data_IF_299772085572
#
_entry.id   IF_299772085572
#
_cell.length_a   1.000
_cell.length_b   1.000
_cell.length_c   1.000
_cell.angle_alpha   90.00
_cell.angle_beta   90.00
_cell.angle_gamma   90.00
#
_symmetry.space_group_name_H-M   'P 1'
#
loop_
_entity.id
_entity.type
_entity.pdbx_description
1 polymer ?
#
# COMPACT_ATOMS: atom_id res chain seq x y z
N UNK A 1 -10.72 19.83 -9.96
CA UNK A 1 -11.00 19.65 -8.65
C UNK A 1 -9.98 18.78 -7.75
N UNK A 2 -8.90 18.99 -6.98
CA UNK A 2 -8.66 17.82 -6.56
C UNK A 2 -9.24 17.14 -5.26
N UNK A 3 -9.64 16.10 -5.88
CA UNK A 3 -10.48 15.25 -4.47
C UNK A 3 -9.93 14.87 -3.25
N UNK A 4 -9.59 16.07 -2.70
CA UNK A 4 -8.80 14.73 -0.87
C UNK A 4 -9.59 13.79 -0.22
N UNK A 5 -8.71 12.39 -0.61
CA UNK A 5 -9.76 11.46 0.09
C UNK A 5 -10.38 11.89 1.31
N UNK A 6 -11.35 11.87 2.13
CA UNK A 6 -11.42 12.30 3.11
C UNK A 6 -11.37 10.52 3.88
N UNK A 7 -10.33 10.48 4.26
CA UNK A 7 -9.67 9.09 5.00
C UNK A 7 -9.99 9.48 6.79
N UNK A 8 -11.41 9.18 7.11
CA UNK A 8 -11.73 9.89 8.65
C UNK A 8 -10.57 8.92 9.39
N UNK A 9 -10.77 7.76 8.73
CA UNK A 9 -10.13 6.27 9.97
C UNK A 9 -9.16 5.83 8.87
N UNK A 10 -8.30 5.04 10.18
CA UNK A 10 -7.16 4.10 8.74
C UNK A 10 -8.08 2.47 9.09
N UNK A 11 -7.87 1.99 7.29
CA UNK A 11 -8.00 0.82 6.92
C UNK A 11 -7.56 -0.18 7.99
N UNK A 12 -7.83 -0.73 9.12
CA UNK A 12 -7.55 -2.00 9.83
C UNK A 12 -7.89 -3.15 9.17
N UNK A 13 -6.79 -4.11 8.78
CA UNK A 13 -7.36 -5.60 8.11
C UNK A 13 -6.25 -6.44 9.00
N UNK A 14 -6.54 -7.97 9.47
CA UNK A 14 -5.58 -8.94 9.74
C UNK A 14 -4.88 -9.41 8.31
N UNK A 15 -3.49 -9.55 8.60
CA UNK A 15 -2.80 -10.33 8.01
C UNK A 15 -3.12 -11.60 7.71
N UNK A 16 -3.30 -12.23 6.51
CA UNK A 16 -3.51 -13.75 6.52
C UNK A 16 -2.49 -14.53 5.87
N UNK A 17 -1.72 -13.88 5.06
CA UNK A 17 -0.12 -13.78 4.20
C UNK A 17 0.56 -13.11 4.10
N UNK A 18 1.98 -13.64 4.13
CA UNK A 18 2.79 -12.55 3.74
C UNK A 18 3.69 -13.41 3.10
N UNK A 19 3.88 -12.73 1.64
CA UNK A 19 5.27 -13.37 0.57
C UNK A 19 6.45 -12.36 0.47
N UNK A 20 7.36 -12.74 0.72
CA UNK A 20 9.09 -12.11 0.62
C UNK A 20 9.67 -12.61 -0.34
N UNK A 21 9.87 -11.83 -1.74
CA UNK A 21 10.28 -11.80 -2.73
C UNK A 21 11.70 -10.98 -2.74
N UNK A 22 12.87 -11.70 -3.23
CA UNK A 22 14.20 -10.70 -2.97
C UNK A 22 14.01 -9.53 -3.65
N UNK A 23 12.71 -8.80 -3.75
CA UNK A 23 12.65 -7.63 -4.23
C UNK A 23 11.52 -6.60 -3.49
N UNK A 24 10.37 -7.68 -3.07
CA UNK A 24 9.51 -6.93 -2.27
C UNK A 24 8.59 -7.87 -1.46
N UNK A 25 8.15 -7.56 -0.44
CA UNK A 25 7.04 -7.84 0.79
C UNK A 25 5.97 -7.85 0.09
N UNK A 26 5.39 -8.84 -0.06
CA UNK A 26 3.94 -8.79 -0.27
C UNK A 26 3.00 -9.19 1.04
N UNK A 27 1.44 -8.39 1.16
CA UNK A 27 0.94 -8.97 2.24
C UNK A 27 -0.14 -9.12 1.80
N UNK A 28 -1.15 -9.87 2.08
CA UNK A 28 -2.74 -10.57 1.74
C UNK A 28 -3.06 -10.29 3.02
N UNK A 29 -4.51 -9.28 3.20
CA UNK A 29 -5.35 -9.43 4.20
C UNK A 29 -6.77 -9.68 3.58
N UNK A 30 -7.68 -10.05 4.21
CA UNK A 30 -8.46 -10.42 3.63
C UNK A 30 -9.89 -10.09 5.34
N UNK A 31 -10.81 -9.44 4.56
CA UNK A 31 -11.69 -9.53 5.59
C UNK A 31 -13.68 -9.58 4.54
N UNK A 32 -14.29 -10.70 4.88
CA UNK A 32 -15.24 -10.59 4.62
C UNK A 32 -15.60 -11.36 3.00
N UNK A 33 -15.53 -10.69 2.23
CA UNK A 33 -15.64 -11.05 0.80
C UNK A 33 -14.24 -10.06 -0.13
N UNK A 34 -13.76 -9.25 0.89
CA UNK A 34 -13.05 -8.40 0.37
C UNK A 34 -11.40 -8.57 0.62
N UNK A 35 -10.73 -8.79 -0.78
CA UNK A 35 -9.37 -9.06 -0.26
C UNK A 35 -8.62 -7.85 -0.50
N UNK A 36 -7.35 -7.39 0.30
CA UNK A 36 -6.37 -6.70 -0.47
C UNK A 36 -4.75 -7.02 0.06
N UNK A 37 -4.24 -6.70 -1.45
CA UNK A 37 -3.05 -7.43 -1.89
C UNK A 37 -2.02 -5.98 -1.74
N UNK A 38 -1.53 -5.90 -0.52
CA UNK A 38 -0.20 -4.92 -0.55
C UNK A 38 1.15 -4.89 -0.68
N UNK A 39 1.56 -5.01 -1.57
CA UNK A 39 3.27 -5.58 -2.28
C UNK A 39 4.10 -3.66 -2.16
N UNK A 40 4.62 -3.67 -1.01
CA UNK A 40 6.17 -3.03 -0.82
C UNK A 40 7.73 -3.04 -1.49
N UNK A 41 8.06 -2.48 -2.22
CA UNK A 41 9.34 -2.67 -2.95
C UNK A 41 9.84 -1.36 -2.16
N UNK A 42 11.24 -2.01 -1.82
CA UNK A 42 12.00 -1.24 -1.21
C UNK A 42 12.76 -0.12 -1.77
N UNK A 43 11.64 0.58 -2.91
CA UNK A 43 12.53 1.74 -3.46
C UNK A 43 12.12 3.33 -3.49
N UNK A 44 13.16 4.46 -3.73
CA UNK A 44 12.26 5.66 -3.12
C UNK A 44 10.90 5.98 -3.96
N UNK A 45 10.63 6.86 -3.75
CA UNK A 45 9.34 7.30 -4.07
C UNK A 45 8.73 8.90 -3.91
N UNK A 46 8.83 9.46 -4.76
CA UNK A 46 8.00 11.09 -5.06
C UNK A 46 6.61 10.68 -4.65
N UNK A 47 5.80 11.72 -4.09
CA UNK A 47 4.57 11.26 -4.32
C UNK A 47 3.60 12.73 -5.08
N UNK A 48 4.95 12.90 -5.75
CA UNK A 48 4.37 14.50 -6.58
C UNK A 48 3.82 15.48 -6.46
N UNK A 49 3.51 15.48 -4.81
CA UNK A 49 2.64 16.32 -4.23
C UNK A 49 3.34 17.34 -2.81
N UNK A 50 4.87 16.31 -2.74
CA UNK A 50 5.44 17.24 -1.93
C UNK A 50 7.19 16.88 -2.00
N UNK A 51 7.79 17.53 -1.59
CA UNK A 51 9.61 17.35 -0.98
C UNK A 51 9.86 16.40 -0.80
N UNK A 52 8.95 15.72 -0.16
CA UNK A 52 9.45 14.62 0.89
C UNK A 52 9.30 13.15 -0.05
N UNK A 53 10.90 12.44 0.42
CA UNK A 53 11.05 11.18 -0.47
C UNK A 53 10.37 9.88 0.07
N UNK A 54 10.19 9.26 0.00
CA UNK A 54 9.73 7.97 0.67
C UNK A 54 10.47 7.24 0.26
N UNK A 55 10.67 6.12 1.48
CA UNK A 55 11.76 5.26 1.52
C UNK A 55 11.23 3.71 0.57
N UNK A 56 9.61 3.76 -0.17
CA UNK A 56 9.30 2.47 -0.20
C UNK A 56 8.08 2.51 -1.34
N UNK A 57 7.75 2.24 -2.47
CA UNK A 57 7.18 2.43 -3.55
C UNK A 57 6.15 1.23 -3.21
N UNK A 58 4.71 1.47 -2.89
CA UNK A 58 3.88 0.42 -2.47
C UNK A 58 2.73 0.55 -3.82
N UNK A 59 2.10 -0.82 -4.00
CA UNK A 59 1.39 -1.43 -4.86
C UNK A 59 0.05 -2.15 -4.28
N UNK A 60 -0.79 -1.43 -3.83
CA UNK A 60 -2.52 -2.28 -3.20
C UNK A 60 -2.92 -2.41 -4.76
N UNK A 61 -3.54 -3.62 -4.53
CA UNK A 61 -4.66 -4.34 -5.64
C UNK A 61 -5.79 -5.00 -4.34
N UNK A 62 -6.42 -3.91 -4.68
CA UNK A 62 -8.16 -4.23 -4.45
C UNK A 62 -9.11 -3.60 -5.46
N UNK A 63 -10.57 -5.06 -4.85
CA UNK A 63 -11.31 -5.24 -6.48
C UNK A 63 -10.91 -5.22 -7.81
N UNK A 64 -10.04 -5.80 -7.93
CA UNK A 64 -9.28 -6.16 -9.51
C UNK A 64 -9.15 -4.70 -9.89
N UNK A 65 -8.95 -3.43 -9.02
CA UNK A 65 -8.11 -2.24 -9.47
C UNK A 65 -6.83 -2.39 -8.69
N UNK A 66 -5.40 -1.52 -9.43
CA UNK A 66 -4.34 -1.48 -9.16
C UNK A 66 -4.15 -0.07 -8.70
N UNK A 67 -3.66 0.26 -7.14
CA UNK A 67 -2.95 1.69 -7.19
C UNK A 67 -1.19 1.44 -6.16
N UNK A 68 -1.11 2.22 -7.03
CA UNK A 68 0.65 2.59 -6.60
C UNK A 68 0.91 3.86 -6.56
N UNK A 69 1.77 3.65 -5.37
CA UNK A 69 1.96 5.53 -4.42
C UNK A 69 3.23 5.06 -3.62
N UNK A 70 3.85 5.70 -2.93
CA UNK A 70 4.56 5.81 -2.10
C UNK A 70 4.38 5.93 -0.51
N UNK A 71 5.01 5.03 0.73
CA UNK A 71 4.67 4.71 1.81
C UNK A 71 5.99 4.61 2.94
N UNK A 72 5.73 4.41 4.03
CA UNK A 72 6.22 3.79 4.79
C UNK A 72 5.98 2.86 6.21
N UNK A 73 6.59 1.92 5.72
CA UNK A 73 6.67 0.62 6.71
C UNK A 73 6.57 0.85 8.42
N UNK A 74 6.06 1.08 9.07
CA UNK A 74 5.89 0.93 10.44
C UNK A 74 6.63 -0.39 10.68
N UNK A 75 7.46 -0.77 11.77
CA UNK A 75 7.78 -1.78 12.24
C UNK A 75 7.27 -2.09 13.61
#
# INVERSE_FOLDING_TARGET
>A
SFLLSEWEHPLRMKIDSSFNNNDSIAYTAHRDSVQIRVTIFPHFCSDGMSDFIYRNKVKVQYNQQVYTGCGIVYK
#
